data_IF_179229139569
#
_entry.id   IF_179229139569
#
_cell.length_a   1.000
_cell.length_b   1.000
_cell.length_c   1.000
_cell.angle_alpha   90.00
_cell.angle_beta   90.00
_cell.angle_gamma   90.00
#
_symmetry.space_group_name_H-M   'P 1'
#
loop_
_entity.id
_entity.type
_entity.pdbx_description
1 polymer ?
#
# COMPACT_ATOMS: atom_id res chain seq x y z
N UNK A 1 22.04 7.35 15.74
CA UNK A 1 22.28 5.79 16.40
C UNK A 1 21.40 4.92 16.00
N UNK A 2 21.00 3.88 15.10
CA UNK A 2 20.90 3.04 14.56
C UNK A 2 19.81 1.74 15.77
N UNK A 3 19.00 1.23 16.06
CA UNK A 3 18.28 0.59 16.70
C UNK A 3 19.28 -0.90 15.97
N UNK A 4 19.25 -2.01 17.08
CA UNK A 4 20.06 -2.91 16.91
C UNK A 4 18.57 -4.07 16.75
N UNK A 5 18.91 -4.80 15.29
CA UNK A 5 18.10 -5.43 14.39
C UNK A 5 16.87 -6.24 15.44
N UNK A 6 17.37 -7.24 16.64
CA UNK A 6 16.49 -7.04 18.16
C UNK A 6 15.51 -6.23 18.52
N UNK A 7 15.74 -4.63 18.53
CA UNK A 7 15.05 -4.16 18.75
C UNK A 7 14.13 -3.58 17.86
N UNK A 8 14.37 -4.03 16.64
CA UNK A 8 13.54 -3.46 15.89
C UNK A 8 12.14 -4.30 14.97
N UNK A 9 12.63 -5.90 15.05
CA UNK A 9 11.91 -6.81 15.41
C UNK A 9 10.58 -6.76 16.39
N UNK A 10 11.09 -6.75 17.59
CA UNK A 10 10.17 -6.53 18.79
C UNK A 10 8.71 -5.51 18.66
N UNK A 11 9.42 -4.11 17.85
CA UNK A 11 8.67 -3.56 18.15
C UNK A 11 7.58 -3.93 16.76
N UNK A 12 7.76 -4.02 15.79
CA UNK A 12 7.08 -4.90 14.77
C UNK A 12 5.90 -5.80 15.02
N UNK A 13 6.73 -6.21 16.07
CA UNK A 13 5.58 -7.44 16.87
C UNK A 13 4.57 -6.73 17.58
N UNK A 14 5.28 -5.84 18.35
CA UNK A 14 4.12 -5.06 18.98
C UNK A 14 3.60 -4.23 18.12
N UNK A 15 3.34 -3.48 17.12
CA UNK A 15 2.67 -3.06 16.63
C UNK A 15 1.63 -3.95 15.84
N UNK A 16 2.08 -4.77 15.57
CA UNK A 16 1.09 -6.33 15.01
C UNK A 16 -0.07 -6.55 16.12
N UNK A 17 0.92 -6.73 17.26
CA UNK A 17 -0.64 -7.06 18.00
C UNK A 17 -1.56 -5.93 18.33
N UNK A 18 -0.92 -4.58 18.17
CA UNK A 18 -1.92 -3.41 18.57
C UNK A 18 -2.61 -3.07 17.67
N UNK A 19 -2.53 -3.50 16.56
CA UNK A 19 -3.46 -3.30 14.85
C UNK A 19 -4.40 -4.47 15.39
N UNK A 20 -4.22 -5.59 15.72
CA UNK A 20 -5.12 -7.21 16.02
C UNK A 20 -6.05 -6.31 16.87
N UNK A 21 -5.49 -5.80 17.99
CA UNK A 21 -6.45 -5.12 19.84
C UNK A 21 -7.03 -4.75 18.81
N UNK A 22 -7.26 -3.39 17.84
CA UNK A 22 -7.41 -2.19 17.34
C UNK A 22 -8.89 -2.45 16.19
N UNK A 23 -8.58 -2.93 15.73
CA UNK A 23 -8.97 -3.74 14.16
C UNK A 23 -10.25 -4.54 14.43
N UNK A 24 -11.49 -3.98 14.92
CA UNK A 24 -12.59 -4.59 15.28
C UNK A 24 -13.13 -4.86 13.47
N UNK A 25 -13.01 -6.50 12.98
CA UNK A 25 -13.54 -6.23 11.68
C UNK A 25 -14.98 -7.36 12.01
N UNK A 26 -16.01 -7.23 11.02
CA UNK A 26 -17.58 -7.84 10.98
C UNK A 26 -16.65 -8.69 9.92
N UNK A 27 -18.10 -9.76 9.67
CA UNK A 27 -17.97 -10.63 8.17
C UNK A 27 -18.41 -9.62 7.25
N UNK A 28 -18.09 -10.42 6.12
CA UNK A 28 -18.03 -9.57 4.54
C UNK A 28 -19.20 -8.99 4.03
N UNK A 29 -18.76 -7.65 4.88
CA UNK A 29 -19.85 -6.83 4.25
C UNK A 29 -19.41 -5.83 3.89
N UNK A 30 -19.39 -5.37 3.04
CA UNK A 30 -19.11 -3.89 1.85
C UNK A 30 -18.58 -4.19 0.80
N UNK A 31 -18.89 -3.72 -0.08
CA UNK A 31 -18.34 -3.16 -1.53
C UNK A 31 -16.67 -3.02 -1.35
N UNK A 32 -16.24 -3.37 -2.42
CA UNK A 32 -14.56 -3.06 -2.77
C UNK A 32 -14.49 -1.86 -3.55
N UNK A 33 -15.73 -1.42 -3.68
CA UNK A 33 -15.41 0.10 -4.53
C UNK A 33 -15.01 1.45 -4.01
N UNK A 34 -14.75 1.60 -2.92
CA UNK A 34 -13.98 2.82 -2.43
C UNK A 34 -12.20 2.27 -2.93
N UNK A 35 -11.53 1.10 -2.01
CA UNK A 35 -10.71 0.21 -2.67
C UNK A 35 -10.04 0.81 -3.96
N UNK A 36 -11.48 0.14 -4.97
CA UNK A 36 -10.97 0.35 -6.50
C UNK A 36 -11.37 1.55 -6.81
N UNK A 37 -12.01 2.74 -6.31
CA UNK A 37 -11.75 4.09 -6.76
C UNK A 37 -10.58 4.67 -6.03
N UNK A 38 -9.97 4.42 -5.10
CA UNK A 38 -8.76 5.22 -4.72
C UNK A 38 -7.72 4.19 -5.30
N UNK A 39 -7.41 3.50 -5.60
CA UNK A 39 -6.81 2.27 -6.43
C UNK A 39 -6.13 3.55 -7.53
N UNK A 40 -8.09 3.35 -8.95
CA UNK A 40 -8.02 4.18 -9.98
C UNK A 40 -7.12 5.50 -9.50
N UNK A 41 -7.56 6.22 -8.38
CA UNK A 41 -7.41 7.75 -8.54
C UNK A 41 -5.56 7.80 -8.76
N UNK A 42 -5.33 6.86 -7.30
CA UNK A 42 -3.64 6.57 -7.37
C UNK A 42 -2.88 6.59 -8.85
N UNK A 43 -3.46 5.50 -9.63
CA UNK A 43 -2.98 5.27 -10.97
C UNK A 43 -3.25 6.72 -11.63
N UNK A 44 -4.12 7.20 -11.38
CA UNK A 44 -4.13 8.86 -12.65
C UNK A 44 -3.67 9.58 -12.11
N UNK A 45 -3.35 9.63 -10.78
CA UNK A 45 -1.98 10.44 -10.01
C UNK A 45 -0.84 10.43 -10.58
N UNK A 46 -0.35 8.99 -10.45
CA UNK A 46 1.29 8.76 -10.57
C UNK A 46 1.39 9.03 -12.37
N UNK A 47 0.50 8.56 -13.02
CA UNK A 47 0.28 9.30 -14.61
C UNK A 47 0.25 10.04 -14.83
N UNK A 48 -0.02 11.03 -14.12
CA UNK A 48 -0.17 12.87 -14.59
C UNK A 48 1.25 13.42 -14.14
N UNK A 49 2.08 13.25 -12.69
CA UNK A 49 3.32 12.86 -12.34
C UNK A 49 3.97 12.22 -13.29
N UNK A 50 4.07 11.27 -13.87
CA UNK A 50 5.00 10.93 -14.82
C UNK A 50 5.36 11.47 -16.39
N UNK A 51 3.78 11.95 -16.76
CA UNK A 51 3.39 12.93 -17.73
C UNK A 51 4.28 14.32 -17.98
N UNK A 52 4.40 14.75 -16.93
CA UNK A 52 4.69 16.15 -16.20
C UNK A 52 6.53 15.99 -16.22
N UNK A 53 6.82 14.96 -15.32
CA UNK A 53 8.11 14.43 -15.41
C UNK A 53 8.86 14.38 -16.81
N UNK A 54 7.76 13.37 -17.49
CA UNK A 54 8.91 13.13 -19.14
C UNK A 54 8.56 15.06 -20.16
N UNK A 55 7.61 15.55 -19.68
CA UNK A 55 7.75 16.92 -20.46
C UNK A 55 9.07 18.07 -19.64
N UNK A 56 9.37 17.55 -18.58
CA UNK A 56 10.32 18.54 -18.10
C UNK A 56 11.65 17.81 -18.65
N UNK A 57 12.04 16.69 -19.07
CA UNK A 57 13.27 15.84 -19.52
C UNK A 57 13.49 16.58 -20.92
N UNK A 58 12.17 16.23 -21.65
CA UNK A 58 12.35 17.06 -23.16
C UNK A 58 12.53 18.58 -23.21
N UNK A 59 12.49 19.30 -21.65
CA UNK A 59 13.03 20.32 -21.71
C UNK A 59 14.25 20.81 -21.43
N UNK A 60 14.64 19.16 -21.20
CA UNK A 60 16.50 19.68 -20.17
C UNK A 60 16.13 20.24 -18.88
N UNK A 61 15.08 19.92 -18.48
CA UNK A 61 14.96 20.29 -16.81
C UNK A 61 15.43 19.19 -15.65
N UNK A 62 16.55 19.57 -14.87
CA UNK A 62 16.94 18.44 -14.31
C UNK A 62 15.57 17.82 -13.23
N UNK A 63 15.84 16.80 -12.98
CA UNK A 63 14.48 15.68 -12.02
C UNK A 63 15.51 16.26 -10.37
N UNK A 64 14.66 15.39 -9.43
CA UNK A 64 14.93 14.78 -8.17
C UNK A 64 15.44 13.54 -8.59
N UNK A 65 16.00 12.65 -7.48
CA UNK A 65 16.60 11.40 -8.00
C UNK A 65 15.35 10.21 -8.01
N UNK A 66 14.57 10.51 -7.44
CA UNK A 66 13.56 9.64 -6.87
C UNK A 66 12.38 10.01 -8.01
N UNK A 67 12.57 11.25 -9.18
CA UNK A 67 11.63 11.67 -10.23
C UNK A 67 11.99 10.80 -11.20
N UNK A 68 13.76 10.69 -11.46
CA UNK A 68 14.64 10.04 -12.38
C UNK A 68 14.04 8.91 -12.58
N UNK A 69 14.13 8.10 -11.20
CA UNK A 69 13.84 6.76 -10.98
C UNK A 69 12.28 6.29 -11.42
N UNK A 70 11.19 7.02 -11.03
CA UNK A 70 9.79 6.97 -11.74
C UNK A 70 9.86 7.21 -13.18
N UNK A 71 10.48 7.85 -13.64
CA UNK A 71 10.18 8.21 -15.03
C UNK A 71 10.87 6.62 -15.63
N UNK A 72 12.29 6.09 -15.24
CA UNK A 72 12.73 4.88 -15.98
C UNK A 72 12.36 3.54 -15.42
N UNK A 73 11.85 3.70 -14.27
CA UNK A 73 10.53 2.16 -13.65
C UNK A 73 9.64 2.42 -13.59
N UNK A 74 8.63 3.12 -14.56
CA UNK A 74 7.30 3.09 -14.72
C UNK A 74 6.86 2.21 -15.15
N UNK A 75 7.56 1.07 -15.98
CA UNK A 75 7.17 0.23 -16.42
C UNK A 75 7.01 -0.73 -15.64
N UNK A 76 7.50 -1.30 -14.24
CA UNK A 76 7.45 -1.57 -13.39
C UNK A 76 5.83 -1.70 -12.58
N UNK A 77 5.47 -0.18 -12.48
CA UNK A 77 4.33 0.40 -11.54
C UNK A 77 3.51 -0.32 -12.45
N UNK A 78 3.37 0.07 -14.54
CA UNK A 78 2.68 -0.40 -15.12
C UNK A 78 2.06 -1.99 -15.20
N UNK A 79 3.38 -2.90 -14.90
CA UNK A 79 3.00 -4.55 -14.81
C UNK A 79 2.35 -4.87 -13.53
N UNK A 80 2.74 -3.68 -12.17
CA UNK A 80 1.76 -4.49 -11.07
C UNK A 80 0.39 -3.42 -10.56
N UNK A 81 0.33 -2.95 -11.68
CA UNK A 81 -1.03 -2.15 -11.87
C UNK A 81 -1.87 -3.32 -13.03
N UNK A 82 -1.35 -4.58 -13.71
CA UNK A 82 -2.07 -5.27 -14.14
C UNK A 82 -2.03 -6.68 -13.06
N UNK A 83 -0.98 -6.62 -12.54
CA UNK A 83 -1.00 -7.91 -12.24
C UNK A 83 -1.84 -7.69 -10.98
N UNK A 84 -2.45 -6.57 -10.45
CA UNK A 84 -3.80 -6.64 -9.13
C UNK A 84 -4.83 -6.29 -10.00
N UNK A 85 -5.26 -6.00 -10.91
CA UNK A 85 -6.30 -6.33 -12.18
C UNK A 85 -6.73 -7.43 -12.46
N UNK A 86 -5.84 -8.06 -12.46
CA UNK A 86 -5.85 -9.79 -12.97
C UNK A 86 -6.22 -10.42 -11.85
N UNK A 87 -5.29 -10.37 -10.90
CA UNK A 87 -5.45 -11.36 -9.54
C UNK A 87 -6.49 -10.86 -8.60
N UNK A 88 -6.70 -9.58 -8.70
CA UNK A 88 -7.22 -9.12 -7.31
C UNK A 88 -9.13 -9.03 -7.60
N UNK A 89 -9.98 -10.11 -8.56
CA UNK A 89 -11.20 -9.87 -8.59
C UNK A 89 -12.26 -8.97 -7.46
N UNK A 90 -13.55 -8.38 -8.35
CA UNK A 90 -14.25 -8.20 -7.43
C UNK A 90 -15.26 -9.20 -6.51
N UNK A 91 -15.08 -10.59 -6.79
CA UNK A 91 -15.65 -11.59 -6.07
C UNK A 91 -14.99 -11.70 -4.96
N UNK A 92 -13.08 -12.23 -5.36
CA UNK A 92 -12.53 -12.37 -4.45
C UNK A 92 -12.13 -10.87 -3.15
N UNK A 93 -12.18 -9.86 -3.60
CA UNK A 93 -12.19 -9.11 -2.28
C UNK A 93 -13.67 -9.03 -1.91
N UNK A 94 -14.43 -9.13 -2.02
CA UNK A 94 -16.34 -9.60 -1.64
C UNK A 94 -16.38 -10.46 -0.23
N UNK A 95 -15.29 -11.30 -0.33
CA UNK A 95 -14.94 -12.26 1.27
C UNK A 95 -13.91 -11.96 1.66
N UNK A 96 -13.35 -10.78 1.76
CA UNK A 96 -12.24 -10.10 2.88
C UNK A 96 -12.82 -9.49 3.76
N UNK A 97 -12.55 -9.76 5.10
CA UNK A 97 -12.93 -9.23 6.09
C UNK A 97 -13.25 -7.47 6.20
N UNK A 98 -14.45 -6.83 6.25
CA UNK A 98 -14.28 -5.43 6.62
C UNK A 98 -14.35 -5.01 8.44
N UNK A 99 -13.17 -3.33 8.35
CA UNK A 99 -13.41 -3.05 9.48
C UNK A 99 -15.46 -2.59 9.93
N UNK A 100 -15.32 -2.67 10.99
CA UNK A 100 -16.50 -2.01 11.20
C UNK A 100 -16.86 -0.80 12.06
N UNK A 101 -16.03 -0.35 12.93
CA UNK A 101 -15.45 1.11 12.91
C UNK A 101 -14.69 1.47 12.74
N UNK A 102 -13.76 3.06 13.57
CA UNK A 102 -12.71 3.56 13.35
C UNK A 102 -12.72 4.44 11.93
N UNK A 103 -11.53 5.07 11.53
CA UNK A 103 -11.60 5.87 10.60
C UNK A 103 -11.51 5.24 9.00
N UNK A 104 -11.19 4.19 9.44
CA UNK A 104 -11.41 3.22 8.21
C UNK A 104 -12.28 2.15 7.60
N UNK A 105 -13.64 2.34 8.51
CA UNK A 105 -14.76 2.21 8.55
C UNK A 105 -15.30 1.35 7.41
N UNK A 106 -15.77 0.12 6.98
CA UNK A 106 -15.87 -0.08 5.52
C UNK A 106 -14.86 -0.75 4.74
N UNK A 107 -13.50 0.11 5.10
CA UNK A 107 -12.45 -0.77 4.01
C UNK A 107 -11.93 -2.22 4.58
N UNK A 108 -11.52 -2.78 3.46
CA UNK A 108 -11.23 -3.90 3.88
C UNK A 108 -9.70 -4.22 4.97
N UNK A 109 -9.75 -5.24 6.20
CA UNK A 109 -9.11 -4.87 6.87
C UNK A 109 -7.74 -5.19 6.87
N UNK A 110 -7.25 -5.99 6.01
CA UNK A 110 -5.83 -6.57 5.23
C UNK A 110 -5.02 -5.03 4.41
N UNK A 111 -6.21 -4.25 4.05
CA UNK A 111 -5.80 -2.76 3.26
C UNK A 111 -5.52 -1.87 4.30
N UNK A 112 -5.71 -1.94 5.29
CA UNK A 112 -5.95 -0.55 6.10
C UNK A 112 -4.93 -1.59 7.31
N UNK A 113 -4.46 -2.15 7.14
CA UNK A 113 -3.18 -2.91 8.21
C UNK A 113 -2.03 -2.61 7.13
N UNK A 114 -2.31 -2.52 5.67
CA UNK A 114 -0.94 -2.54 5.08
C UNK A 114 -0.44 -1.36 4.90
N UNK A 115 -1.76 -0.29 4.64
CA UNK A 115 -1.88 1.44 4.90
C UNK A 115 -0.93 1.97 5.84
N UNK A 116 -1.34 1.43 7.41
CA UNK A 116 -0.67 2.03 8.43
C UNK A 116 0.93 1.25 8.68
N UNK A 117 0.87 -0.35 7.98
CA UNK A 117 2.56 -0.70 8.06
C UNK A 117 3.18 0.71 7.26
N UNK A 118 2.55 0.53 5.96
CA UNK A 118 3.57 1.55 5.30
C UNK A 118 3.84 3.11 5.67
N UNK A 119 3.09 3.28 6.70
CA UNK A 119 3.13 4.97 7.78
C UNK A 119 4.24 4.72 8.49
N UNK A 120 4.18 3.79 8.94
CA UNK A 120 5.07 3.51 10.29
C UNK A 120 6.54 3.22 9.33
N UNK A 121 6.67 2.59 8.58
CA UNK A 121 7.64 2.22 7.95
C UNK A 121 8.29 3.04 6.93
N UNK A 122 7.58 4.38 6.59
CA UNK A 122 7.75 5.16 5.14
C UNK A 122 7.90 4.63 4.52
N UNK A 123 7.46 3.96 3.97
CA UNK A 123 7.47 2.78 2.83
C UNK A 123 8.48 1.81 2.69
N UNK A 124 9.07 1.46 3.93
CA UNK A 124 10.10 0.60 3.41
C UNK A 124 9.58 -0.93 4.26
N UNK A 125 8.65 -1.76 2.86
CA UNK A 125 8.03 -2.84 3.28
C UNK A 125 9.01 -4.24 2.01
N UNK A 126 9.51 -5.29 2.62
CA UNK A 126 9.77 -6.04 1.61
C UNK A 126 8.75 -7.36 2.12
N UNK A 127 9.05 -8.35 0.95
CA UNK A 127 8.19 -9.37 1.25
C UNK A 127 7.87 -10.72 3.14
N UNK A 128 9.43 -10.42 3.27
CA UNK A 128 9.34 -11.31 4.58
C UNK A 128 9.34 -10.49 5.68
N UNK A 129 9.12 -9.21 5.86
CA UNK A 129 8.90 -7.80 6.79
C UNK A 129 7.42 -8.37 6.87
N UNK A 130 6.58 -8.17 5.20
CA UNK A 130 5.20 -8.54 5.34
C UNK A 130 4.96 -9.79 6.34
N UNK A 131 5.70 -10.99 6.02
CA UNK A 131 5.15 -11.90 6.24
C UNK A 131 5.28 -12.02 7.87
N UNK A 132 6.26 -11.85 8.24
CA UNK A 132 6.75 -11.86 9.90
C UNK A 132 5.23 -10.69 10.33
N UNK A 133 4.65 -9.79 9.81
CA UNK A 133 3.66 -8.85 10.09
C UNK A 133 2.55 -9.31 10.29
N UNK A 134 2.07 -10.23 9.48
CA UNK A 134 0.95 -10.85 8.96
C UNK A 134 0.90 -12.27 9.92
N UNK A 135 2.15 -13.15 10.33
CA UNK A 135 1.78 -14.50 11.08
C UNK A 135 2.46 -14.80 12.32
N UNK A 136 2.89 -13.11 12.87
CA UNK A 136 3.12 -13.71 14.40
C UNK A 136 2.25 -13.65 15.15
#
# INVERSE_FOLDING_TARGET
>A
MKSSPHQQLNKFSQFARQLASEHISGSSCGSCYEMQKEFSRNIKKLRQIYQRYQTSLTHKIALPPASEWLVDNMYLINEQIQYIRRNFPKSYCKKLPSLIDGPMRGYKRIYAIILELLEKTDGRCDPEMLKEFLWE
#
